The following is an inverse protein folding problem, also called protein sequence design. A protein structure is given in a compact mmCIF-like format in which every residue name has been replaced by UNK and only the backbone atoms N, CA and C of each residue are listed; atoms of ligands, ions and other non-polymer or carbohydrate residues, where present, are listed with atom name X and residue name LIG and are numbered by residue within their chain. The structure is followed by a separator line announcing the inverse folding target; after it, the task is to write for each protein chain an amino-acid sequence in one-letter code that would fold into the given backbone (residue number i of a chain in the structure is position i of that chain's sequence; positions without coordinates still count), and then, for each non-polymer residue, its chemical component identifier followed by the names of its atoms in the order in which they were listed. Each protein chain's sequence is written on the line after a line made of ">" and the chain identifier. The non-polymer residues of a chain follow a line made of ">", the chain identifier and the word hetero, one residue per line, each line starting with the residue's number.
data_IF_738298254089
#
_entry.id   IF_738298254089
#
_cell.length_a   1.000
_cell.length_b   1.000
_cell.length_c   1.000
_cell.angle_alpha   90.00
_cell.angle_beta   90.00
_cell.angle_gamma   90.00
#
_symmetry.space_group_name_H-M   'P 1'
#
loop_
_entity.id
_entity.type
_entity.pdbx_description
1 polymer ?
#
# COMPACT_ATOMS: atom_id res chain seq x y z
N UNK A 1 -19.52 15.54 -0.87
CA UNK A 1 -20.24 14.11 -1.28
C UNK A 1 -19.36 13.18 -0.06
N UNK A 2 -19.79 12.85 1.23
CA UNK A 2 -18.93 11.95 2.03
C UNK A 2 -18.74 10.83 1.58
N UNK A 3 -17.69 10.12 1.63
CA UNK A 3 -16.81 9.36 1.43
C UNK A 3 -17.19 8.56 2.62
N UNK A 4 -18.01 6.79 2.70
CA UNK A 4 -18.23 6.01 3.14
C UNK A 4 -16.93 5.85 3.90
N UNK A 5 -16.95 6.21 5.35
CA UNK A 5 -15.50 5.39 6.15
C UNK A 5 -15.81 3.83 6.37
N UNK A 6 -15.28 3.26 5.67
CA UNK A 6 -15.71 1.93 6.92
C UNK A 6 -14.33 0.85 5.86
N UNK A 7 -13.32 1.25 5.57
CA UNK A 7 -12.18 0.42 5.26
C UNK A 7 -11.42 -0.08 6.26
N UNK A 8 -12.07 0.42 8.00
CA UNK A 8 -11.25 -0.10 8.84
C UNK A 8 -10.99 -1.84 8.52
N UNK A 9 -9.73 -2.08 9.26
CA UNK A 9 -9.42 -3.68 9.35
C UNK A 9 -9.48 -4.25 7.63
N UNK A 10 -9.51 -3.54 6.68
CA UNK A 10 -9.11 -4.04 5.06
C UNK A 10 -8.29 -5.15 4.99
N UNK A 11 -8.61 -6.84 5.87
CA UNK A 11 -7.60 -7.73 5.77
C UNK A 11 -8.44 -8.39 5.56
N UNK A 12 -7.87 -9.55 4.84
CA UNK A 12 -7.90 -11.21 4.11
C UNK A 12 -7.38 -11.91 4.35
N UNK A 13 -7.42 -13.04 4.75
CA UNK A 13 -6.72 -14.59 4.67
C UNK A 13 -7.21 -15.26 3.38
N UNK A 14 -6.92 -15.51 2.48
CA UNK A 14 -6.95 -17.38 1.48
C UNK A 14 -6.16 -18.27 1.88
N UNK A 15 -7.15 -18.81 2.34
CA UNK A 15 -7.25 -20.65 2.51
C UNK A 15 -6.77 -21.53 0.94
N UNK A 16 -5.62 -21.77 0.03
CA UNK A 16 -5.51 -22.13 -0.76
C UNK A 16 -5.90 -24.04 -0.86
N UNK A 17 -7.10 -24.63 -1.68
CA UNK A 17 -6.95 -26.38 -1.86
C UNK A 17 -5.73 -27.03 -1.30
N UNK A 18 -4.70 -26.52 -2.01
CA UNK A 18 -3.44 -27.20 -1.98
C UNK A 18 -2.29 -26.41 -2.35
N UNK A 19 -1.24 -26.81 -0.76
CA UNK A 19 -0.22 -25.95 -0.69
C UNK A 19 0.36 -25.33 -2.47
N UNK A 20 1.16 -25.16 -2.18
CA UNK A 20 2.11 -24.22 -3.15
C UNK A 20 3.89 -24.66 -3.53
N UNK A 21 4.02 -24.98 -3.91
CA UNK A 21 5.77 -25.82 -4.35
C UNK A 21 6.39 -24.48 -4.49
N UNK A 22 7.04 -24.46 -2.91
CA UNK A 22 7.96 -23.19 -2.66
C UNK A 22 9.25 -24.04 -3.06
N UNK A 23 9.44 -25.61 -3.07
CA UNK A 23 11.02 -25.79 -2.93
C UNK A 23 11.64 -25.80 -4.56
N UNK A 24 10.81 -26.06 -5.31
CA UNK A 24 10.65 -26.58 -6.48
C UNK A 24 10.28 -25.22 -7.50
N UNK A 25 9.05 -24.65 -7.30
CA UNK A 25 9.22 -23.49 -7.98
C UNK A 25 10.39 -22.31 -7.88
N UNK A 26 10.70 -21.53 -9.08
CA UNK A 26 11.47 -20.56 -8.55
C UNK A 26 10.94 -19.33 -9.25
N UNK A 27 10.03 -19.16 -9.26
CA UNK A 27 8.57 -18.00 -9.55
C UNK A 27 8.39 -17.75 -8.19
N UNK A 28 7.94 -18.84 -7.36
CA UNK A 28 7.14 -18.27 -5.85
C UNK A 28 8.06 -18.22 -4.57
N UNK A 29 7.50 -17.51 -4.24
CA UNK A 29 8.93 -16.83 -2.81
C UNK A 29 7.58 -16.75 -1.63
N UNK A 30 8.10 -16.95 -0.57
CA UNK A 30 7.38 -16.31 1.17
C UNK A 30 7.76 -14.70 1.29
N UNK A 31 7.07 -14.04 1.40
CA UNK A 31 7.78 -12.84 2.00
C UNK A 31 7.36 -12.95 3.41
N UNK A 32 8.33 -11.94 3.96
CA UNK A 32 7.86 -11.70 5.47
C UNK A 32 7.18 -11.28 6.28
N UNK A 33 6.34 -11.42 7.46
CA UNK A 33 5.44 -10.79 8.22
C UNK A 33 6.50 -9.83 9.01
N UNK A 34 6.21 -8.69 9.49
CA UNK A 34 7.09 -7.81 9.86
C UNK A 34 6.62 -7.96 11.65
N UNK A 35 7.30 -7.98 12.98
CA UNK A 35 6.60 -8.41 14.17
C UNK A 35 6.76 -6.72 14.63
N UNK A 36 5.69 -6.66 15.63
CA UNK A 36 5.28 -5.32 16.44
C UNK A 36 6.59 -4.23 16.70
N UNK A 37 7.50 -5.24 16.81
CA UNK A 37 8.43 -4.62 17.46
C UNK A 37 9.98 -4.30 16.46
N UNK A 38 9.59 -4.81 15.35
CA UNK A 38 10.36 -4.27 14.21
C UNK A 38 11.29 -3.36 14.14
N UNK A 39 12.17 -2.89 14.10
CA UNK A 39 12.40 -1.03 13.84
C UNK A 39 12.36 -0.56 12.62
N UNK A 40 11.40 -1.14 11.90
CA UNK A 40 10.79 -0.55 10.48
C UNK A 40 9.48 0.47 11.08
N UNK A 41 9.07 0.42 12.37
CA UNK A 41 7.90 0.72 13.59
C UNK A 41 8.27 1.75 14.08
N UNK A 42 7.67 2.77 14.36
CA UNK A 42 7.91 3.63 15.03
C UNK A 42 6.92 2.99 17.10
N UNK A 43 7.07 3.53 18.47
CA UNK A 43 6.27 3.44 19.12
C UNK A 43 4.87 2.88 19.29
N UNK A 44 4.04 4.10 17.73
CA UNK A 44 2.64 3.47 17.60
C UNK A 44 2.40 3.04 16.38
N UNK A 45 3.51 1.93 15.98
CA UNK A 45 2.72 0.69 15.34
C UNK A 45 3.05 1.63 13.12
N UNK A 46 3.28 2.79 13.70
CA UNK A 46 3.46 3.53 11.71
C UNK A 46 5.00 3.38 11.69
N UNK A 47 5.04 3.17 10.09
CA UNK A 47 6.49 2.98 9.81
C UNK A 47 7.00 4.26 10.04
N UNK A 48 8.53 4.39 9.84
CA UNK A 48 9.44 5.54 10.17
C UNK A 48 9.29 6.32 9.07
N UNK A 49 9.57 7.57 9.34
CA UNK A 49 9.41 8.56 8.05
C UNK A 49 9.70 8.66 7.38
N UNK A 50 9.16 9.04 5.72
CA UNK A 50 10.11 8.68 4.99
C UNK A 50 10.70 7.38 4.35
N UNK A 51 10.55 6.31 5.33
CA UNK A 51 10.51 4.74 4.90
C UNK A 51 9.97 4.52 3.64
N UNK A 52 11.16 4.54 2.99
CA UNK A 52 11.06 3.80 1.23
C UNK A 52 10.51 2.43 1.16
N UNK A 53 9.71 2.58 0.07
CA UNK A 53 8.79 1.15 0.14
C UNK A 53 8.38 1.11 -1.45
N UNK A 54 7.90 -0.36 -2.09
CA UNK A 54 7.75 -0.63 -3.28
C UNK A 54 6.37 -1.05 -3.01
N UNK A 55 5.60 -0.77 -4.31
CA UNK A 55 4.32 -1.23 -4.15
C UNK A 55 4.67 -1.66 -6.19
N UNK A 56 3.76 -3.47 -5.88
CA UNK A 56 4.07 -3.86 -7.48
C UNK A 56 2.61 -4.37 -7.39
N UNK A 57 2.46 -4.45 -9.05
CA UNK A 57 0.86 -4.48 -9.15
C UNK A 57 0.68 -4.54 -10.57
N UNK A 58 -0.45 -5.25 -11.06
CA UNK A 58 -1.24 -4.76 -12.37
C UNK A 58 -2.41 -3.89 -12.52
N UNK A 59 -2.30 -2.97 -11.56
CA UNK A 59 -3.48 -1.94 -11.41
C UNK A 59 -3.35 -1.21 -12.42
N UNK A 60 -4.47 0.19 -12.75
CA UNK A 60 -3.95 1.14 -13.41
C UNK A 60 -3.05 2.27 -13.19
N UNK A 61 -2.19 2.36 -13.81
CA UNK A 61 -1.70 3.48 -14.08
C UNK A 61 -1.43 5.02 -14.01
N UNK A 62 -3.21 5.66 -14.55
CA UNK A 62 -4.03 6.39 -14.26
C UNK A 62 -5.21 6.42 -13.75
N UNK A 63 -5.55 7.38 -12.42
CA UNK A 63 -6.56 7.97 -11.93
C UNK A 63 -7.28 8.19 -12.91
N UNK A 64 -7.13 8.40 -14.15
CA UNK A 64 -8.57 8.93 -15.39
C UNK A 64 -8.37 7.60 -16.09
N UNK A 65 -7.73 6.48 -16.56
CA UNK A 65 -7.89 5.68 -17.22
C UNK A 65 -8.20 4.12 -16.48
N UNK A 66 -9.26 3.96 -16.26
CA UNK A 66 -9.30 2.64 -15.63
C UNK A 66 -8.50 0.60 -16.32
N UNK A 67 -7.93 1.17 -17.59
CA UNK A 67 -7.12 0.14 -18.16
C UNK A 67 -5.90 -0.64 -17.02
N UNK A 68 -6.38 -1.94 -16.73
CA UNK A 68 -5.09 -2.52 -15.53
C UNK A 68 -4.02 -2.93 -16.99
N UNK A 69 -3.20 -3.07 -16.59
CA UNK A 69 -1.52 -3.43 -17.21
C UNK A 69 -1.45 -5.00 -17.57
N UNK A 70 -1.16 -5.30 -18.63
CA UNK A 70 -0.87 -6.74 -19.26
C UNK A 70 0.84 -7.43 -18.31
N UNK A 71 1.34 -5.84 -18.44
CA UNK A 71 3.07 -6.28 -17.66
C UNK A 71 2.45 -5.69 -15.75
N UNK A 72 4.13 -6.86 -14.70
CA UNK A 72 3.83 -6.36 -13.58
C UNK A 72 4.26 -5.12 -13.48
N UNK A 73 3.59 -3.78 -12.46
CA UNK A 73 4.33 -2.86 -12.47
C UNK A 73 5.02 -2.52 -11.48
N UNK A 74 5.90 -1.71 -10.97
CA UNK A 74 6.46 -1.32 -10.03
C UNK A 74 6.83 -0.19 -9.25
N UNK A 75 6.64 0.79 -8.58
CA UNK A 75 6.77 2.25 -8.66
C UNK A 75 7.67 2.09 -6.99
N UNK A 76 8.09 3.00 -6.87
CA UNK A 76 9.31 3.57 -5.29
C UNK A 76 8.17 4.75 -4.61
N UNK A 77 8.36 4.42 -3.33
CA UNK A 77 6.65 5.20 -2.38
C UNK A 77 7.83 5.35 -1.52
N UNK A 78 7.43 6.30 -0.78
CA UNK A 78 7.44 6.78 0.54
C UNK A 78 6.62 6.54 2.11
N UNK A 79 6.50 6.32 3.44
CA UNK A 79 5.50 6.60 4.16
C UNK A 79 5.72 8.29 4.10
N UNK A 80 4.11 8.78 4.31
CA UNK A 80 3.62 9.89 4.94
C UNK A 80 3.44 10.07 6.18
N UNK A 81 4.25 11.28 7.44
CA UNK A 81 3.64 10.89 8.50
C UNK A 81 2.26 11.94 8.62
N UNK A 82 1.52 10.85 9.64
CA UNK A 82 0.05 11.12 9.36
C UNK A 82 -0.42 12.30 9.81
N UNK A 83 0.85 13.20 10.43
CA UNK A 83 0.62 14.78 10.90
C UNK A 83 0.44 15.81 9.63
N UNK A 84 1.10 14.66 8.65
CA UNK A 84 0.76 15.73 7.28
C UNK A 84 -0.27 15.60 6.60
N UNK A 85 -0.71 17.19 6.36
CA UNK A 85 -2.01 17.53 5.64
C UNK A 85 -2.69 16.48 4.97
N UNK A 86 -1.80 16.20 3.90
CA UNK A 86 -1.78 15.03 2.77
C UNK A 86 -2.39 13.61 3.25
N UNK A 87 -2.12 13.23 4.61
CA UNK A 87 -2.47 12.00 5.21
C UNK A 87 -3.32 12.43 6.36
N UNK A 88 -3.55 13.32 6.77
CA UNK A 88 -4.66 13.39 7.60
C UNK A 88 -6.27 13.63 7.46
N UNK A 89 -6.28 13.85 6.15
CA UNK A 89 -7.42 14.13 5.44
C UNK A 89 -7.93 12.73 5.41
N UNK A 90 -7.13 11.97 4.75
CA UNK A 90 -7.32 10.69 4.04
C UNK A 90 -7.38 9.68 5.55
N UNK A 91 -6.56 9.69 6.29
CA UNK A 91 -6.95 8.69 7.03
C UNK A 91 -7.39 9.26 8.55
N UNK A 92 -8.70 8.19 8.86
CA UNK A 92 -9.34 8.53 10.20
C UNK A 92 -8.75 7.07 11.10
N UNK A 93 -8.06 6.50 10.80
CA UNK A 93 -7.38 4.98 11.38
C UNK A 93 -6.11 4.83 11.73
N UNK A 94 -5.20 6.12 12.22
CA UNK A 94 -4.40 6.42 12.32
C UNK A 94 -3.21 4.81 12.86
N UNK A 95 -4.37 3.64 13.85
CA UNK A 95 -3.62 3.02 14.36
C UNK A 95 -3.55 1.80 14.09
N UNK A 96 -4.55 1.25 12.61
CA UNK A 96 -4.49 0.63 12.18
C UNK A 96 -3.88 0.99 10.25
N UNK A 97 -3.72 1.92 10.10
CA UNK A 97 -3.14 2.36 8.49
C UNK A 97 -2.46 3.48 8.97
N UNK A 98 -1.70 3.39 7.32
CA UNK A 98 -0.91 4.47 7.55
C UNK A 98 -0.70 5.32 5.78
N UNK A 99 -0.36 6.15 5.18
CA UNK A 99 -0.28 6.61 4.38
C UNK A 99 1.33 6.59 3.43
N UNK A 100 1.11 6.56 2.09
CA UNK A 100 2.07 6.12 1.38
C UNK A 100 1.78 7.13 0.08
N UNK A 101 3.24 7.85 -0.44
CA UNK A 101 3.01 8.40 -1.87
C UNK A 101 4.36 8.46 -2.54
N UNK A 102 4.25 9.24 -3.72
CA UNK A 102 5.29 9.62 -4.35
C UNK A 102 5.70 11.42 -4.03
N UNK A 103 7.25 11.34 -4.11
CA UNK A 103 7.54 12.62 -4.39
C UNK A 103 7.24 13.56 -5.66
N UNK A 104 6.33 14.43 -5.79
CA UNK A 104 6.27 15.02 -6.96
C UNK A 104 7.72 16.01 -7.24
N UNK A 105 8.12 15.62 -9.08
CA UNK A 105 9.34 16.47 -8.95
C UNK A 105 8.94 18.07 -8.94
N UNK A 106 10.18 19.19 -9.15
CA UNK A 106 10.29 20.16 -9.13
C UNK A 106 8.91 20.99 -8.26
N UNK A 107 8.24 20.88 -7.83
CA UNK A 107 7.44 21.20 -7.02
C UNK A 107 7.13 21.06 -5.30
N UNK A 108 7.84 20.08 -4.94
CA UNK A 108 8.12 19.71 -3.62
C UNK A 108 6.70 18.88 -2.99
N UNK A 109 5.42 19.16 -3.75
CA UNK A 109 4.19 17.93 -3.32
C UNK A 109 4.48 16.73 -3.81
N UNK A 110 3.61 16.53 -2.30
CA UNK A 110 3.82 14.70 -2.08
C UNK A 110 2.05 14.30 -2.77
N UNK A 111 2.34 13.45 -4.07
CA UNK A 111 1.31 12.97 -4.66
C UNK A 111 1.12 11.56 -3.73
N UNK A 112 -0.16 10.99 -3.38
CA UNK A 112 -0.57 9.95 -3.56
C UNK A 112 -0.84 9.75 -4.61
N UNK A 113 0.08 8.49 -4.91
CA UNK A 113 -0.68 7.85 -6.41
C UNK A 113 -2.61 7.28 -6.05
N UNK A 114 -2.74 7.31 -7.46
CA UNK A 114 -4.08 6.69 -7.67
C UNK A 114 -4.58 5.33 -6.83
N UNK A 115 -3.86 4.85 -6.11
CA UNK A 115 -4.25 3.43 -5.63
C UNK A 115 -5.04 3.55 -4.63
N UNK A 116 -5.84 4.72 -4.12
CA UNK A 116 -6.42 4.44 -3.51
C UNK A 116 -7.82 5.98 -3.78
N UNK A 117 -7.36 5.98 -4.91
CA UNK A 117 -8.83 7.09 -5.51
C UNK A 117 -9.89 6.30 -6.72
N UNK A 118 -9.72 4.95 -6.71
CA UNK A 118 -10.71 4.04 -7.51
C UNK A 118 -11.08 2.98 -6.90
N UNK A 119 -12.36 2.92 -5.86
CA UNK A 119 -12.74 1.79 -6.10
C UNK A 119 -12.27 0.56 -6.24
N UNK A 120 -11.78 0.07 -5.51
CA UNK A 120 -10.86 -1.52 -5.48
C UNK A 120 -9.50 -1.44 -4.55
N UNK A 121 -10.07 -2.14 -3.56
CA UNK A 121 -9.43 -3.94 -2.89
C UNK A 121 -8.11 -4.04 -2.97
N UNK A 122 -7.15 -3.57 -2.00
CA UNK A 122 -5.38 -4.65 -2.77
C UNK A 122 -6.40 -6.17 -2.07
N UNK A 123 -6.44 -6.14 -3.45
CA UNK A 123 -6.74 -7.91 -2.69
C UNK A 123 -5.21 -8.74 -4.12
N UNK A 124 -4.90 -9.32 -2.80
CA UNK A 124 -4.43 -10.68 -3.99
C UNK A 124 -5.44 -11.05 -4.93
N UNK A 125 -5.93 -11.30 -6.06
CA UNK A 125 -6.24 -11.88 -7.05
C UNK A 125 -5.55 -11.80 -8.28
#
# INVERSE_FOLDING_TARGET
>A
MGVSDNYANDIAILHMSQPLDFDNDPFVSRTCVPEKSAPIFNSTTNPEHELDLALIGWGSMSCQNKTIQDLLQQVQIYSIDHTEKSCFILDKHRDIQFCAGVKAGSTGEKLIPCVGMCEQLFFFD
#
